data_IF_292902854957
#
_entry.id   IF_292902854957
#
_cell.length_a   1.000
_cell.length_b   1.000
_cell.length_c   1.000
_cell.angle_alpha   90.00
_cell.angle_beta   90.00
_cell.angle_gamma   90.00
#
_symmetry.space_group_name_H-M   'P 1'
#
loop_
_entity.id
_entity.type
_entity.pdbx_description
1 polymer ?
#
# COMPACT_ATOMS: atom_id res chain seq x y z
N UNK A 1 10.02 -11.49 -17.25
CA UNK A 1 10.08 -11.09 -15.76
C UNK A 1 10.58 -9.53 -15.17
N UNK A 2 10.56 -9.56 -14.20
CA UNK A 2 10.89 -7.79 -13.97
C UNK A 2 12.71 -8.88 -13.12
N UNK A 3 13.64 -8.33 -13.47
CA UNK A 3 15.01 -8.78 -13.02
C UNK A 3 14.99 -8.91 -11.78
N UNK A 4 15.80 -9.97 -10.98
CA UNK A 4 15.43 -10.46 -10.02
C UNK A 4 16.48 -9.85 -9.43
N UNK A 5 17.36 -8.72 -10.14
CA UNK A 5 18.07 -7.83 -9.00
C UNK A 5 16.92 -6.80 -9.01
N UNK A 6 16.48 -6.52 -9.58
CA UNK A 6 15.17 -5.20 -8.82
C UNK A 6 14.53 -5.84 -7.19
N UNK A 7 14.28 -6.74 -7.32
CA UNK A 7 13.51 -7.62 -6.15
C UNK A 7 14.60 -7.68 -5.13
N UNK A 8 15.40 -7.97 -5.30
CA UNK A 8 16.28 -7.97 -4.44
C UNK A 8 16.85 -6.59 -3.95
N UNK A 9 17.18 -5.85 -4.43
CA UNK A 9 17.69 -4.20 -4.37
C UNK A 9 16.40 -3.73 -3.39
N UNK A 10 15.24 -4.07 -3.87
CA UNK A 10 14.10 -3.87 -2.80
C UNK A 10 14.16 -4.69 -1.57
N UNK A 11 14.30 -5.72 -1.58
CA UNK A 11 13.94 -6.47 -0.02
C UNK A 11 15.42 -5.82 0.48
N UNK A 12 16.56 -5.57 -0.05
CA UNK A 12 17.84 -5.41 0.88
C UNK A 12 17.51 -3.50 1.87
N UNK A 13 16.88 -3.26 0.29
CA UNK A 13 16.35 -1.64 0.49
C UNK A 13 15.75 -2.10 2.23
N UNK A 14 14.49 -2.10 2.02
CA UNK A 14 13.96 -2.85 3.34
C UNK A 14 13.85 -3.20 4.66
N UNK A 15 14.93 -4.07 4.50
CA UNK A 15 15.57 -4.91 5.78
C UNK A 15 16.53 -3.89 6.38
N UNK A 16 17.59 -3.18 5.44
CA UNK A 16 18.66 -2.13 5.98
C UNK A 16 17.64 -1.03 6.89
N UNK A 17 16.37 -0.53 6.17
CA UNK A 17 15.66 0.60 6.16
C UNK A 17 14.71 -0.35 7.86
N UNK A 18 14.44 -1.37 7.86
CA UNK A 18 13.60 -1.81 9.16
C UNK A 18 14.38 -2.27 10.36
N UNK A 19 16.01 -2.28 10.70
CA UNK A 19 17.22 -2.55 10.89
C UNK A 19 16.93 -1.10 12.13
N UNK A 20 17.48 -0.01 10.88
CA UNK A 20 17.54 1.36 11.74
C UNK A 20 16.64 1.44 12.32
N UNK A 21 15.12 1.66 11.67
CA UNK A 21 14.27 2.44 12.69
C UNK A 21 14.03 1.53 13.72
N UNK A 22 14.03 -0.05 13.64
CA UNK A 22 14.21 -0.74 15.01
C UNK A 22 15.26 -0.42 15.82
N UNK A 23 15.57 0.11 15.84
CA UNK A 23 17.12 0.10 17.00
C UNK A 23 16.53 1.54 17.16
N UNK A 24 16.20 3.09 16.46
CA UNK A 24 16.33 4.15 16.39
C UNK A 24 14.85 4.35 17.90
N UNK A 25 14.21 3.52 17.51
CA UNK A 25 12.71 4.00 17.98
C UNK A 25 12.37 2.99 18.97
N UNK A 26 13.76 1.84 19.05
CA UNK A 26 13.24 0.56 20.24
C UNK A 26 12.35 -0.30 19.90
N UNK A 27 11.84 -0.30 18.59
CA UNK A 27 10.79 -1.59 18.41
C UNK A 27 10.88 -2.29 17.42
N UNK A 28 10.09 -3.48 17.35
CA UNK A 28 10.36 -4.20 16.27
C UNK A 28 8.70 -4.05 15.31
N UNK A 29 9.08 -3.43 14.26
CA UNK A 29 8.22 -2.84 13.24
C UNK A 29 7.80 -4.70 12.76
N UNK A 30 8.41 -5.54 12.77
CA UNK A 30 7.69 -7.01 12.30
C UNK A 30 6.18 -7.66 13.62
N UNK A 31 6.42 -6.87 15.36
CA UNK A 31 5.60 -7.46 16.61
C UNK A 31 4.11 -6.93 15.66
N UNK A 32 3.86 -5.97 15.27
CA UNK A 32 2.72 -5.37 14.26
C UNK A 32 1.77 -6.03 13.17
N UNK A 33 2.09 -7.36 13.02
CA UNK A 33 1.45 -8.38 12.34
C UNK A 33 1.65 -9.30 12.55
N UNK A 34 0.96 -10.71 12.50
CA UNK A 34 1.26 -11.84 12.43
C UNK A 34 1.93 -12.14 11.75
N UNK A 35 2.63 -13.42 11.61
CA UNK A 35 3.45 -14.19 10.77
C UNK A 35 2.33 -14.74 9.73
N UNK A 36 2.42 -14.67 8.26
CA UNK A 36 1.66 -14.83 7.39
C UNK A 36 1.59 -16.41 6.85
N UNK A 37 0.54 -17.13 7.12
CA UNK A 37 0.47 -18.78 6.81
C UNK A 37 1.36 -19.30 5.44
N UNK A 38 1.76 -20.14 5.34
CA UNK A 38 2.10 -21.45 4.47
C UNK A 38 1.09 -21.82 3.25
N UNK A 39 -0.53 -21.13 3.50
CA UNK A 39 -1.47 -21.03 2.31
C UNK A 39 -0.93 -19.64 1.35
N UNK A 40 -1.40 -18.38 2.69
CA UNK A 40 -0.98 -17.44 2.38
C UNK A 40 0.16 -16.56 1.56
N UNK A 41 1.25 -18.05 1.66
CA UNK A 41 2.45 -17.98 0.69
C UNK A 41 2.60 -18.06 -0.43
N UNK A 42 1.86 -19.74 -0.48
CA UNK A 42 1.74 -20.27 -1.90
C UNK A 42 0.31 -19.25 -2.68
N UNK A 43 -0.59 -18.80 -1.88
CA UNK A 43 -1.69 -17.73 -2.94
C UNK A 43 -0.85 -16.79 -3.29
N UNK A 44 0.18 -15.50 -3.00
CA UNK A 44 0.79 -14.80 -3.08
C UNK A 44 1.81 -15.34 -4.19
N UNK A 45 2.37 -16.89 -4.15
CA UNK A 45 3.28 -16.83 -5.13
C UNK A 45 2.31 -17.43 -6.69
N UNK A 46 1.41 -17.65 -6.26
CA UNK A 46 0.06 -17.91 -7.63
C UNK A 46 -0.32 -16.86 -8.17
N UNK A 47 -0.79 -15.79 -7.83
CA UNK A 47 -0.60 -14.66 -8.07
C UNK A 47 0.53 -13.63 -8.75
N UNK A 48 1.93 -13.92 -8.08
CA UNK A 48 2.48 -13.46 -9.16
C UNK A 48 3.71 -14.12 -10.01
N UNK A 49 3.72 -15.69 -10.14
CA UNK A 49 3.54 -16.57 -10.82
C UNK A 49 2.82 -16.62 -12.59
N UNK A 50 1.66 -16.02 -12.00
CA UNK A 50 0.56 -16.15 -12.84
C UNK A 50 -0.10 -17.41 -13.73
N UNK A 51 -0.10 -18.56 -12.57
CA UNK A 51 -0.46 -19.94 -12.64
C UNK A 51 -1.88 -19.58 -12.86
N UNK A 52 -2.88 -18.64 -12.70
CA UNK A 52 -4.15 -18.30 -12.88
C UNK A 52 -4.48 -17.64 -13.95
N UNK A 53 -5.51 -18.72 -14.81
CA UNK A 53 -5.42 -18.20 -15.97
C UNK A 53 -6.73 -17.12 -16.44
N UNK A 54 -7.41 -17.03 -15.20
CA UNK A 54 -8.87 -16.52 -15.73
C UNK A 54 -8.71 -15.15 -15.11
N UNK A 55 -9.44 -14.25 -15.01
CA UNK A 55 -9.30 -12.93 -15.21
C UNK A 55 -10.22 -12.87 -13.72
N UNK A 56 -11.12 -13.37 -13.40
CA UNK A 56 -12.17 -14.07 -12.43
C UNK A 56 -11.26 -14.25 -10.93
N UNK A 57 -10.98 -15.66 -11.49
CA UNK A 57 -10.15 -16.16 -10.07
C UNK A 57 -9.42 -15.47 -9.59
N UNK A 58 -8.30 -15.35 -10.32
CA UNK A 58 -7.32 -13.85 -9.96
C UNK A 58 -7.49 -13.03 -9.50
N UNK A 59 -8.73 -12.49 -9.59
CA UNK A 59 -9.61 -11.08 -8.83
C UNK A 59 -9.76 -11.55 -7.42
N UNK A 60 -11.10 -12.90 -8.02
CA UNK A 60 -11.28 -13.23 -6.06
C UNK A 60 -9.39 -13.71 -5.39
N UNK A 61 -8.29 -14.23 -5.92
CA UNK A 61 -7.76 -14.83 -5.03
C UNK A 61 -6.89 -13.23 -4.68
N UNK A 62 -7.13 -12.35 -5.54
CA UNK A 62 -6.32 -10.96 -4.97
C UNK A 62 -7.09 -10.84 -3.73
N UNK A 63 -8.52 -10.40 -3.95
CA UNK A 63 -9.17 -10.17 -2.82
C UNK A 63 -8.65 -10.81 -1.44
N UNK A 64 -9.01 -11.97 -1.65
CA UNK A 64 -8.31 -12.95 -0.66
C UNK A 64 -7.29 -12.60 -0.02
N UNK A 65 -6.13 -12.70 -0.70
CA UNK A 65 -4.55 -12.28 -0.61
C UNK A 65 -5.08 -11.07 0.38
N UNK A 66 -5.42 -9.76 -0.35
CA UNK A 66 -5.53 -8.46 0.49
C UNK A 66 -6.05 -8.49 2.03
N UNK A 67 -7.05 -9.09 2.29
CA UNK A 67 -8.22 -8.98 3.46
C UNK A 67 -7.12 -9.90 4.34
N UNK A 68 -7.00 -11.49 3.68
CA UNK A 68 -5.68 -12.03 4.92
C UNK A 68 -4.71 -11.09 5.15
N UNK A 69 -3.95 -10.22 4.58
CA UNK A 69 -2.68 -9.79 4.88
C UNK A 69 -3.48 -8.72 5.53
N UNK A 70 -4.26 -8.03 5.50
CA UNK A 70 -4.59 -6.75 6.41
C UNK A 70 -5.17 -7.05 7.41
N UNK A 71 -6.29 -8.62 7.59
CA UNK A 71 -6.24 -9.11 8.42
C UNK A 71 -5.16 -9.58 9.51
N UNK A 72 -3.86 -9.51 8.95
CA UNK A 72 -2.47 -9.96 10.03
C UNK A 72 -2.10 -8.71 10.93
N UNK A 73 -2.75 -7.19 10.34
CA UNK A 73 -2.36 -6.25 11.22
C UNK A 73 -3.20 -6.23 12.40
N UNK A 74 -1.75 -5.98 13.46
CA UNK A 74 -2.85 -5.62 14.96
C UNK A 74 -2.54 -4.41 14.41
N UNK A 75 -2.45 -3.32 14.06
CA UNK A 75 -2.71 -2.12 13.83
C UNK A 75 -4.14 -1.61 12.56
N UNK A 76 -4.86 -2.84 12.72
CA UNK A 76 -5.77 -2.37 11.81
C UNK A 76 -7.57 -2.33 12.82
N UNK A 77 -8.35 -1.78 13.03
CA UNK A 77 -9.15 -1.91 13.86
C UNK A 77 -10.80 -2.11 12.59
N UNK A 78 -10.67 -1.52 11.84
CA UNK A 78 -11.78 -2.03 10.81
C UNK A 78 -11.38 -2.28 9.94
N UNK A 79 -12.13 -3.28 9.00
CA UNK A 79 -12.38 -3.82 7.51
C UNK A 79 -13.56 -3.94 6.96
N UNK A 80 -13.71 -2.87 6.29
CA UNK A 80 -15.07 -2.97 6.19
C UNK A 80 -15.06 -3.34 3.95
N UNK A 81 -15.36 -4.33 3.67
CA UNK A 81 -15.03 -4.15 2.21
C UNK A 81 -16.97 -3.46 1.86
N UNK A 82 -16.82 -2.62 1.04
CA UNK A 82 -17.85 -1.84 0.05
C UNK A 82 -18.24 -2.33 -0.70
N UNK A 83 -17.81 -2.40 -1.67
CA UNK A 83 -18.92 -2.85 -3.15
C UNK A 83 -17.65 -4.27 -3.61
N UNK A 84 -19.06 -5.44 -3.79
CA UNK A 84 -17.85 -6.95 -3.60
C UNK A 84 -18.66 -7.48 -5.12
N UNK A 85 -19.24 -6.75 -5.85
CA UNK A 85 -19.41 -7.10 -7.62
C UNK A 85 -19.27 -6.41 -8.91
N UNK A 86 -18.20 -6.48 -9.58
CA UNK A 86 -18.79 -5.95 -10.61
C UNK A 86 -18.95 -7.11 -11.91
N UNK A 87 -19.62 -7.02 -13.26
CA UNK A 87 -19.18 -8.06 -14.06
C UNK A 87 -17.89 -7.92 -14.52
N UNK A 88 -17.46 -9.78 -14.72
CA UNK A 88 -15.77 -10.02 -14.82
C UNK A 88 -15.25 -10.69 -13.54
N UNK A 89 -15.84 -10.48 -12.57
CA UNK A 89 -14.89 -11.00 -11.36
C UNK A 89 -13.97 -9.67 -10.69
N UNK A 90 -14.51 -8.78 -10.91
CA UNK A 90 -13.69 -7.50 -10.67
C UNK A 90 -14.40 -6.95 -9.36
N UNK A 91 -13.31 -6.65 -8.56
CA UNK A 91 -13.85 -6.08 -7.27
C UNK A 91 -13.08 -4.61 -7.10
N UNK A 92 -13.77 -3.84 -6.58
CA UNK A 92 -13.10 -2.53 -5.47
C UNK A 92 -14.22 -2.54 -4.22
N UNK A 93 -12.66 -2.55 -3.21
CA UNK A 93 -12.56 -2.53 -1.89
C UNK A 93 -12.35 -1.16 -1.55
N UNK A 94 -13.41 -0.73 -0.53
CA UNK A 94 -12.25 0.19 0.71
C UNK A 94 -11.76 -0.40 2.35
N UNK A 95 -10.62 -0.21 2.42
CA UNK A 95 -10.18 -0.49 3.80
C UNK A 95 -10.26 1.01 4.74
N UNK A 96 -11.36 0.82 5.54
CA UNK A 96 -11.13 2.03 6.61
C UNK A 96 -10.14 1.83 7.49
N UNK A 97 -8.74 2.25 7.64
CA UNK A 97 -7.78 1.95 8.24
C UNK A 97 -7.89 3.21 10.00
N UNK A 98 -8.31 2.78 11.15
CA UNK A 98 -8.52 3.65 12.44
C UNK A 98 -6.84 3.04 13.11
N UNK A 99 -6.13 4.03 13.53
CA UNK A 99 -4.79 3.57 13.95
C UNK A 99 -4.87 3.78 15.62
N UNK A 100 -4.43 3.58 16.35
CA UNK A 100 -4.32 3.66 17.70
C UNK A 100 -3.22 4.56 18.12
N UNK A 101 -3.00 5.60 18.88
CA UNK A 101 -1.94 6.59 19.27
C UNK A 101 -0.24 5.84 19.45
N UNK A 102 -0.31 4.77 19.55
CA UNK A 102 0.86 4.07 19.45
C UNK A 102 1.48 4.13 18.20
N UNK A 103 0.34 3.62 17.04
CA UNK A 103 0.95 3.46 15.76
C UNK A 103 0.87 4.89 15.31
N UNK A 104 0.19 5.95 15.41
CA UNK A 104 0.57 7.12 15.25
C UNK A 104 2.18 7.69 15.87
N UNK A 105 2.33 7.81 17.27
CA UNK A 105 3.55 7.86 17.27
C UNK A 105 4.64 7.79 16.49
N UNK A 106 4.57 5.69 16.13
CA UNK A 106 5.73 5.22 15.50
C UNK A 106 5.92 5.84 14.22
N UNK A 107 4.64 6.37 13.78
CA UNK A 107 4.24 7.04 11.91
C UNK A 107 5.20 8.60 12.36
N UNK A 108 4.91 9.14 13.38
CA UNK A 108 5.32 10.32 13.47
C UNK A 108 6.69 10.23 13.79
N UNK A 109 7.33 9.21 14.65
CA UNK A 109 8.98 8.83 14.46
C UNK A 109 9.64 8.79 13.48
N UNK A 110 8.79 7.74 12.25
CA UNK A 110 9.16 7.53 11.05
C UNK A 110 9.26 8.81 9.67
N UNK A 111 8.33 9.70 10.04
CA UNK A 111 8.22 10.38 8.82
C UNK A 111 7.73 12.10 9.62
N UNK A 112 8.16 13.10 8.98
CA UNK A 112 8.23 14.40 9.42
C UNK A 112 6.70 15.22 9.32
N UNK A 113 5.63 14.21 8.77
CA UNK A 113 4.59 15.05 8.64
C UNK A 113 3.39 14.32 9.01
N UNK A 114 2.70 15.05 9.85
CA UNK A 114 1.50 15.08 10.75
C UNK A 114 0.30 13.84 10.16
N UNK A 115 0.95 12.66 11.03
CA UNK A 115 -0.13 11.34 11.11
C UNK A 115 -1.15 11.09 10.91
N UNK A 116 -1.82 10.98 9.90
CA UNK A 116 -3.18 10.14 9.69
C UNK A 116 -4.33 10.25 10.86
N UNK A 117 -4.44 11.39 11.46
CA UNK A 117 -5.91 12.06 12.12
C UNK A 117 -6.96 10.83 11.48
N UNK A 118 -7.39 10.98 10.47
CA UNK A 118 -8.49 10.05 9.67
C UNK A 118 -8.44 8.71 9.34
N UNK A 119 -7.39 8.34 9.26
CA UNK A 119 -6.77 6.55 9.22
C UNK A 119 -6.43 6.74 7.57
N UNK A 120 -6.18 5.43 6.85
CA UNK A 120 -6.20 4.97 5.74
C UNK A 120 -7.12 4.48 4.88
N UNK A 121 -7.40 4.46 3.68
CA UNK A 121 -8.47 3.74 2.77
C UNK A 121 -7.68 2.90 2.28
N UNK A 122 -7.97 1.75 2.03
CA UNK A 122 -7.97 0.88 1.24
C UNK A 122 -8.45 0.68 -0.37
N UNK A 123 -7.44 0.54 -1.54
CA UNK A 123 -8.94 0.08 -2.66
C UNK A 123 -7.69 -0.89 -3.05
N UNK A 124 -8.05 -1.45 -4.02
CA UNK A 124 -7.40 -2.18 -5.18
C UNK A 124 -8.29 -2.59 -6.72
N UNK A 125 -7.40 -2.58 -7.67
CA UNK A 125 -7.92 -2.77 -8.85
C UNK A 125 -7.17 -3.89 -9.15
N UNK A 126 -8.17 -4.90 -9.80
CA UNK A 126 -7.44 -5.60 -10.59
C UNK A 126 -8.32 -6.01 -12.07
N UNK A 127 -8.73 -4.72 -12.43
CA UNK A 127 -9.63 -4.65 -13.52
C UNK A 127 -8.78 -4.69 -15.14
N UNK A 128 -7.26 -4.35 -14.45
CA UNK A 128 -6.52 -4.84 -16.19
C UNK A 128 -5.45 -5.05 -15.60
N UNK A 129 -3.97 -5.34 -16.45
CA UNK A 129 -2.77 -5.93 -16.30
C UNK A 129 -1.87 -4.58 -15.65
N UNK A 130 -2.29 -4.01 -15.96
CA UNK A 130 -1.79 -2.15 -15.33
C UNK A 130 -2.81 -1.02 -15.31
N UNK A 131 -2.65 -0.76 -14.13
CA UNK A 131 -3.56 0.63 -13.88
C UNK A 131 -3.25 1.79 -14.27
N UNK A 132 -4.28 2.70 -15.28
CA UNK A 132 -3.73 3.62 -16.05
C UNK A 132 -4.18 5.38 -14.84
N UNK A 133 -3.88 6.34 -15.57
CA UNK A 133 -4.00 7.57 -15.28
C UNK A 133 -4.80 7.83 -14.65
N UNK A 134 -6.19 7.75 -15.44
CA UNK A 134 -7.26 7.74 -15.45
C UNK A 134 -8.66 7.28 -13.73
N UNK A 135 -7.54 6.31 -13.56
CA UNK A 135 -7.94 6.05 -12.64
C UNK A 135 -7.36 6.07 -10.63
N UNK A 136 -6.06 6.52 -11.28
CA UNK A 136 -5.36 7.27 -10.05
C UNK A 136 -6.19 8.61 -9.51
N UNK A 137 -6.27 9.30 -10.93
CA UNK A 137 -7.08 10.81 -11.05
C UNK A 137 -8.38 10.77 -10.03
N UNK A 138 -9.09 9.56 -10.49
CA UNK A 138 -10.38 9.48 -9.62
C UNK A 138 -10.31 9.65 -8.01
N UNK A 139 -9.04 8.36 -8.13
CA UNK A 139 -8.48 7.99 -6.22
C UNK A 139 -8.01 8.98 -5.82
N UNK A 140 -7.09 10.10 -6.38
CA UNK A 140 -6.84 11.27 -5.89
C UNK A 140 -8.18 12.34 -5.00
N UNK A 141 -9.25 12.23 -6.59
CA UNK A 141 -10.38 12.69 -6.05
C UNK A 141 -11.09 12.12 -4.51
N UNK A 142 -11.24 10.95 -4.81
CA UNK A 142 -11.70 10.22 -3.71
C UNK A 142 -10.72 10.46 -2.05
N UNK A 143 -9.41 10.99 -1.86
CA UNK A 143 -8.60 10.93 -0.94
C UNK A 143 -8.83 12.32 -0.53
N UNK A 144 -9.17 13.40 -1.54
CA UNK A 144 -9.44 14.64 -1.09
C UNK A 144 -10.88 14.80 -0.45
N UNK A 145 -11.66 14.21 -0.99
CA UNK A 145 -12.97 14.40 -0.42
C UNK A 145 -12.84 13.46 0.95
N UNK A 146 -12.43 12.36 1.06
CA UNK A 146 -12.38 11.89 2.23
C UNK A 146 -11.61 12.39 3.57
N UNK A 147 -10.25 12.94 2.78
CA UNK A 147 -9.62 13.67 3.89
C UNK A 147 -9.05 12.49 4.80
N UNK A 148 -8.32 11.36 3.96
CA UNK A 148 -7.73 10.14 4.02
C UNK A 148 -6.57 9.92 3.20
N UNK A 149 -5.61 9.22 3.64
CA UNK A 149 -4.69 8.85 2.63
C UNK A 149 -5.13 7.64 1.97
N UNK A 150 -4.41 6.96 1.18
CA UNK A 150 -5.40 5.53 0.14
C UNK A 150 -3.65 4.99 -0.31
N UNK A 151 -3.89 3.39 0.65
CA UNK A 151 -3.42 2.42 -0.10
C UNK A 151 -4.42 1.95 -1.47
N UNK A 152 -3.19 2.02 -2.00
CA UNK A 152 -3.97 1.75 -3.56
C UNK A 152 -3.10 0.26 -3.99
N UNK A 153 -3.67 -0.96 -4.27
CA UNK A 153 -3.19 -1.97 -4.79
C UNK A 153 -3.39 -2.32 -5.92
N UNK A 154 -2.64 -3.32 -6.94
CA UNK A 154 -2.51 -3.30 -8.17
C UNK A 154 -1.52 -4.36 -8.32
N UNK A 155 -1.65 -4.82 -9.52
CA UNK A 155 -0.62 -5.61 -10.56
C UNK A 155 0.30 -5.22 -11.00
N UNK A 156 0.17 -3.96 -11.45
CA UNK A 156 1.31 -3.31 -12.07
C UNK A 156 0.40 -1.54 -12.27
N UNK A 157 1.23 -0.24 -12.81
CA UNK A 157 1.32 0.67 -12.99
C UNK A 157 1.80 1.38 -14.12
N UNK A 158 1.17 1.84 -14.83
CA UNK A 158 1.59 2.55 -16.64
C UNK A 158 2.56 3.68 -15.78
N UNK A 159 3.58 4.12 -16.51
CA UNK A 159 3.94 5.18 -16.33
C UNK A 159 3.23 6.88 -15.58
N UNK A 160 1.96 6.65 -16.89
CA UNK A 160 1.08 7.94 -16.34
C UNK A 160 0.44 7.86 -15.27
N UNK A 161 0.51 6.59 -14.58
CA UNK A 161 -0.10 6.26 -13.72
C UNK A 161 0.76 6.89 -12.61
N UNK A 162 2.08 6.10 -12.67
CA UNK A 162 3.28 6.71 -11.60
C UNK A 162 3.20 8.38 -11.18
N UNK A 163 3.73 8.74 -12.46
CA UNK A 163 3.46 10.17 -13.12
C UNK A 163 2.46 10.94 -11.76
N UNK A 164 1.58 10.64 -11.96
CA UNK A 164 0.30 11.26 -11.50
C UNK A 164 0.47 11.00 -9.76
N UNK A 165 0.52 9.86 -9.39
CA UNK A 165 0.15 9.41 -7.83
C UNK A 165 1.74 10.60 -7.61
N UNK A 166 3.16 10.66 -8.36
CA UNK A 166 4.25 11.20 -7.69
C UNK A 166 3.58 12.84 -7.69
N UNK A 167 2.92 13.52 -8.75
CA UNK A 167 2.31 14.71 -8.96
C UNK A 167 1.67 14.97 -7.36
N UNK A 168 0.57 13.82 -7.28
CA UNK A 168 -0.15 14.03 -6.12
C UNK A 168 0.30 13.83 -4.67
N UNK A 169 1.62 13.22 -4.51
CA UNK A 169 2.40 13.39 -3.59
C UNK A 169 3.09 14.20 -2.96
N UNK A 170 3.70 15.05 -4.42
CA UNK A 170 4.84 15.67 -4.61
C UNK A 170 3.65 17.28 -4.16
N UNK A 171 3.32 17.49 -4.87
CA UNK A 171 2.47 18.74 -4.86
C UNK A 171 1.65 19.00 -3.77
N UNK A 172 1.84 19.63 -2.77
CA UNK A 172 0.94 20.34 -1.81
C UNK A 172 -0.14 21.54 -2.51
N UNK A 173 -0.91 21.30 -2.91
CA UNK A 173 -2.31 21.62 -3.34
C UNK A 173 -2.61 23.17 -3.03
N UNK A 174 -1.67 24.14 -3.09
CA UNK A 174 -1.83 25.24 -2.63
C UNK A 174 -2.96 25.84 -3.52
N UNK A 175 -3.17 25.64 -4.73
CA UNK A 175 -5.16 26.01 -5.09
C UNK A 175 -5.73 25.16 -5.30
N UNK A 176 -5.78 24.12 -4.47
CA UNK A 176 -6.77 23.32 -3.80
C UNK A 176 -6.91 23.87 -2.05
N UNK A 177 -6.26 24.38 -1.39
CA UNK A 177 -6.60 25.22 0.03
C UNK A 177 -7.83 24.70 0.55
N UNK A 178 -8.97 24.52 0.02
CA UNK A 178 -10.33 24.66 0.35
C UNK A 178 -10.58 22.95 0.49
N UNK A 179 -9.86 22.03 -0.51
CA UNK A 179 -10.44 20.81 -0.92
C UNK A 179 -9.69 19.79 0.11
N UNK A 180 -8.19 19.95 -0.24
CA UNK A 180 -7.32 18.73 0.31
C UNK A 180 -6.37 18.92 1.25
N UNK A 181 -6.39 20.22 1.68
CA UNK A 181 -5.56 20.86 2.60
C UNK A 181 -5.90 21.28 3.96
N UNK A 182 -5.57 21.06 4.82
CA UNK A 182 -5.43 21.64 6.89
C UNK A 182 -4.54 21.63 6.66
N UNK A 183 -3.49 22.57 6.18
CA UNK A 183 -2.10 23.24 6.57
C UNK A 183 -1.33 21.86 7.19
N UNK A 184 -1.17 21.38 7.70
CA UNK A 184 -0.46 20.52 8.51
C UNK A 184 -0.49 19.10 8.10
N UNK A 185 -2.26 18.43 7.41
CA UNK A 185 -1.98 17.57 7.35
C UNK A 185 -1.69 17.06 5.54
N UNK A 186 -0.87 15.78 5.50
CA UNK A 186 -0.44 15.56 3.78
C UNK A 186 -0.67 14.52 3.39
N UNK A 187 -2.02 14.19 2.49
CA UNK A 187 -2.46 13.56 1.93
C UNK A 187 -1.82 12.93 0.80
N UNK A 188 -1.83 11.28 0.82
CA UNK A 188 -0.80 10.07 -0.64
C UNK A 188 -1.85 9.66 -0.85
N UNK A 189 -1.52 9.27 -2.37
CA UNK A 189 -1.72 8.03 -2.58
C UNK A 189 -0.15 7.15 -2.40
N UNK A 190 -0.73 5.45 -1.50
CA UNK A 190 0.48 5.30 -1.33
C UNK A 190 0.35 3.65 -2.15
N UNK A 191 1.26 3.30 -3.10
CA UNK A 191 0.81 2.02 -3.88
C UNK A 191 1.73 0.87 -3.31
N UNK A 192 0.60 -0.52 -3.84
CA UNK A 192 1.92 -1.64 -3.26
C UNK A 192 0.78 -2.52 -4.25
N UNK A 193 2.16 -2.76 -4.87
CA UNK A 193 2.13 -3.76 -6.12
C UNK A 193 2.74 -5.41 -5.40
N UNK A 194 2.29 -5.87 -6.59
CA UNK A 194 2.77 -7.70 -6.38
C UNK A 194 3.95 -7.90 -5.78
N UNK A 195 5.24 -7.22 -6.23
CA UNK A 195 6.58 -7.27 -5.26
C UNK A 195 6.75 -6.98 -3.69
N UNK A 196 5.56 -5.50 -3.53
CA UNK A 196 5.29 -5.44 -1.91
C UNK A 196 4.67 -6.97 -1.34
N UNK A 197 3.78 -7.26 -1.71
CA UNK A 197 3.30 -8.90 -2.05
C UNK A 197 4.40 -10.12 -1.65
N UNK A 198 5.00 -10.10 -2.69
CA UNK A 198 5.99 -11.06 -2.68
C UNK A 198 7.15 -10.44 -1.31
N UNK A 199 7.56 -9.38 -1.24
CA UNK A 199 8.20 -9.78 -0.34
C UNK A 199 8.28 -10.18 1.24
N UNK A 200 6.83 -10.08 1.47
CA UNK A 200 5.99 -10.51 2.81
C UNK A 200 6.15 -11.96 2.61
N UNK A 201 6.18 -12.66 2.14
CA UNK A 201 6.46 -14.02 2.14
C UNK A 201 8.03 -14.47 2.60
N UNK A 202 8.85 -13.61 2.55
CA UNK A 202 10.13 -13.77 3.04
C UNK A 202 10.22 -13.41 4.73
N UNK A 203 10.84 -14.53 5.28
CA UNK A 203 10.51 -14.25 7.19
C UNK A 203 10.96 -13.45 8.08
N UNK A 204 11.95 -12.83 7.52
CA UNK A 204 12.49 -11.70 8.09
C UNK A 204 11.79 -10.40 7.77
N UNK A 205 10.91 -10.40 7.03
CA UNK A 205 9.79 -8.95 7.12
C UNK A 205 8.63 -9.50 6.51
N UNK A 206 7.28 -8.61 7.81
CA UNK A 206 6.37 -9.16 7.75
C UNK A 206 5.80 -8.16 7.35
N UNK A 207 4.24 -7.70 6.85
CA UNK A 207 3.61 -7.22 6.27
C UNK A 207 3.32 -6.16 6.90
N UNK A 208 3.35 -5.81 8.36
CA UNK A 208 3.54 -4.60 9.11
C UNK A 208 4.71 -3.54 8.57
N UNK A 209 5.96 -3.97 8.57
CA UNK A 209 7.25 -3.26 7.75
C UNK A 209 6.90 -3.02 6.65
N UNK A 210 6.12 -3.68 5.56
CA UNK A 210 6.12 -3.11 3.96
C UNK A 210 4.92 -2.07 4.19
N UNK A 211 4.05 -2.33 5.05
CA UNK A 211 3.38 -0.83 4.85
C UNK A 211 3.69 0.24 5.91
N UNK A 212 4.69 0.21 7.18
CA UNK A 212 5.16 1.57 7.60
C UNK A 212 6.05 2.20 6.80
N UNK A 213 6.63 1.05 6.02
CA UNK A 213 7.75 1.51 5.05
C UNK A 213 7.29 2.12 3.55
N UNK A 214 5.59 2.02 3.23
CA UNK A 214 5.20 2.49 1.62
C UNK A 214 4.56 3.93 2.25
N UNK A 215 4.04 3.77 3.46
CA UNK A 215 3.30 5.09 3.92
C UNK A 215 4.48 6.13 3.93
N UNK A 216 5.80 5.69 4.84
CA UNK A 216 7.37 6.61 5.22
C UNK A 216 7.51 6.89 3.27
N UNK A 217 7.80 6.16 2.62
CA UNK A 217 8.06 6.61 1.02
C UNK A 217 7.15 7.30 0.44
N UNK A 218 5.95 7.10 0.33
CA UNK A 218 4.53 7.86 0.18
C UNK A 218 4.35 8.82 0.35
N UNK A 219 4.82 9.64 1.62
CA UNK A 219 4.45 10.82 2.11
C UNK A 219 5.74 11.49 1.99
N UNK A 220 7.13 11.20 1.68
CA UNK A 220 8.53 11.83 0.95
C UNK A 220 8.32 11.89 -0.59
N UNK A 221 7.16 11.49 -1.12
CA UNK A 221 7.36 11.82 -2.48
C UNK A 221 8.32 10.83 -3.61
N UNK A 222 8.57 9.84 -2.24
CA UNK A 222 9.54 8.65 -3.44
C UNK A 222 9.05 7.18 -3.29
N UNK A 223 7.52 7.26 -4.38
CA UNK A 223 7.02 6.14 -4.50
C UNK A 223 8.11 5.05 -5.79
N UNK A 224 9.07 5.90 -6.40
CA UNK A 224 10.17 5.16 -6.93
C UNK A 224 10.80 3.97 -6.46
N UNK A 225 10.85 3.98 -4.83
CA UNK A 225 11.47 3.15 -3.88
C UNK A 225 10.35 2.11 -3.55
N UNK A 226 8.86 2.77 -3.83
CA UNK A 226 8.45 1.44 -3.64
C UNK A 226 7.67 0.44 -4.61
N UNK A 227 8.08 1.16 -5.71
CA UNK A 227 7.49 0.33 -7.07
C UNK A 227 8.92 -0.20 -7.75
N UNK A 228 9.64 -0.30 -6.98
CA UNK A 228 11.38 -0.63 -7.51
C UNK A 228 11.56 0.01 -8.87
N UNK A 229 11.21 1.48 -9.35
CA UNK A 229 11.62 1.74 -10.17
C UNK A 229 12.76 2.89 -10.08
N UNK A 230 13.79 2.43 -11.43
CA UNK A 230 15.02 3.28 -11.49
C UNK A 230 14.74 4.24 -11.90
#
# INVERSE_FOLDING_TARGET
>A
MPSNKGFENLVSTIKEWKEKINKILAIDLNSFSKPITKELKEDIENLVLGKIKSAKDKGDLLEQVIRNLFETLDMAISFKITHKKTSFGQFDFIIDFIFTEEIENILSGITNIEVLKKGINGECKNYKEKVGKELIEQSCWRVCKTKKSLFYVASKYTTGAIDEINFFNSHHFGDFDNICCNKNDKLSIIPLDFNLLRVCTLEEIRFSTVVFFTIKQAKEGRINNILNLK
#
